data_IF_774019179278
#
_entry.id   IF_774019179278
#
_cell.length_a   1.000
_cell.length_b   1.000
_cell.length_c   1.000
_cell.angle_alpha   90.00
_cell.angle_beta   90.00
_cell.angle_gamma   90.00
#
_symmetry.space_group_name_H-M   'P 1'
#
loop_
_entity.id
_entity.type
_entity.pdbx_description
1 polymer ?
#
# COMPACT_ATOMS: atom_id res chain seq x y z
N UNK A 1 -12.51 7.20 -11.51
CA UNK A 1 -13.36 8.73 -11.62
C UNK A 1 -13.06 9.53 -10.50
N UNK A 2 -13.73 9.22 -9.45
CA UNK A 2 -13.89 9.78 -7.96
C UNK A 2 -12.46 10.35 -7.63
N UNK A 3 -11.47 9.35 -7.60
CA UNK A 3 -9.52 9.55 -6.99
C UNK A 3 -9.16 10.79 -8.40
N UNK A 4 -9.57 10.38 -9.59
CA UNK A 4 -9.03 11.54 -10.55
C UNK A 4 -9.49 13.09 -10.47
N UNK A 5 -10.85 12.69 -10.18
CA UNK A 5 -11.17 14.06 -9.60
C UNK A 5 -10.57 15.07 -8.42
N UNK A 6 -10.88 14.02 -7.87
CA UNK A 6 -10.35 14.47 -6.07
C UNK A 6 -8.52 15.40 -6.34
N UNK A 7 -8.02 14.17 -7.21
CA UNK A 7 -6.41 15.10 -7.71
C UNK A 7 -6.28 15.86 -8.09
N UNK A 8 -7.19 16.39 -8.87
CA UNK A 8 -7.19 17.15 -9.88
C UNK A 8 -7.60 18.47 -9.93
N UNK A 9 -8.97 18.45 -8.67
CA UNK A 9 -9.65 19.98 -8.25
C UNK A 9 -8.95 19.71 -6.53
N UNK A 10 -8.81 19.10 -5.80
CA UNK A 10 -7.91 18.78 -4.58
C UNK A 10 -6.65 19.24 -4.33
N UNK A 11 -5.91 18.43 -5.74
CA UNK A 11 -4.15 18.32 -4.91
C UNK A 11 -3.05 19.01 -6.05
N UNK A 12 -3.62 19.62 -7.63
CA UNK A 12 -2.77 19.58 -8.86
C UNK A 12 -2.04 21.06 -8.37
N UNK A 13 -2.44 21.79 -7.71
CA UNK A 13 -2.08 23.05 -7.61
C UNK A 13 -0.92 23.27 -6.25
N UNK A 14 0.68 23.50 -6.69
CA UNK A 14 1.64 23.77 -6.10
C UNK A 14 1.69 24.71 -5.47
N UNK A 15 0.87 25.55 -5.58
CA UNK A 15 1.44 26.99 -4.86
C UNK A 15 0.46 26.64 -3.50
N UNK A 16 -0.96 26.06 -3.58
CA UNK A 16 -1.89 25.53 -2.70
C UNK A 16 -1.64 24.55 -2.43
N UNK A 17 -0.53 23.75 -1.76
CA UNK A 17 -0.29 22.24 -1.71
C UNK A 17 -1.21 21.61 -0.49
N UNK A 18 -1.97 20.62 -0.64
CA UNK A 18 -2.59 19.90 0.43
C UNK A 18 -2.53 18.70 0.19
N UNK A 19 -2.75 17.48 1.03
CA UNK A 19 -2.30 15.90 1.01
C UNK A 19 -3.95 15.66 0.76
N UNK A 20 -4.12 14.84 -0.22
CA UNK A 20 -5.22 14.28 -1.30
C UNK A 20 -4.88 12.71 -0.68
N UNK A 21 -5.76 11.78 -0.05
CA UNK A 21 -5.33 10.45 -0.01
C UNK A 21 -6.01 9.22 -0.94
N UNK A 22 -4.38 9.22 -1.66
CA UNK A 22 -4.97 8.79 -3.46
C UNK A 22 -4.08 7.10 -3.37
N UNK A 23 -4.39 5.92 -3.22
CA UNK A 23 -5.62 5.46 -2.87
C UNK A 23 -6.20 5.43 -1.62
N UNK A 24 -7.67 5.49 -1.59
CA UNK A 24 -8.39 5.51 -0.25
C UNK A 24 -8.68 4.15 0.15
N UNK A 25 -9.47 3.83 1.07
CA UNK A 25 -10.31 2.64 1.33
C UNK A 25 -11.56 2.02 0.37
N UNK A 26 -12.05 3.60 -0.04
CA UNK A 26 -13.40 3.53 -1.13
C UNK A 26 -12.70 3.43 -2.64
N UNK A 27 -11.60 3.85 -2.71
CA UNK A 27 -11.08 4.29 -4.11
C UNK A 27 -9.68 3.82 -4.09
N UNK A 28 -10.03 2.48 -4.88
CA UNK A 28 -8.73 1.35 -5.08
C UNK A 28 -7.75 1.19 -6.27
N UNK A 29 -6.63 0.91 -6.17
CA UNK A 29 -5.87 1.29 -7.77
C UNK A 29 -4.68 0.61 -7.82
N UNK A 30 -4.18 -0.26 -8.31
CA UNK A 30 -2.98 -0.35 -8.67
C UNK A 30 -1.91 -1.18 -6.86
N UNK A 31 -3.22 -2.09 -6.87
CA UNK A 31 -2.65 -3.38 -6.23
C UNK A 31 -2.03 -2.81 -4.51
N UNK A 32 -3.13 -1.40 -4.35
CA UNK A 32 -2.36 -0.79 -2.74
C UNK A 32 -2.51 -2.09 -1.51
N UNK A 33 -1.30 -1.37 -0.56
CA UNK A 33 -1.02 -2.08 0.62
C UNK A 33 -2.21 -1.73 1.26
N UNK A 34 -3.51 -2.91 1.86
CA UNK A 34 -4.05 -2.80 2.70
C UNK A 34 -3.81 -2.35 4.90
N UNK A 35 -2.60 -2.31 4.48
CA UNK A 35 -1.90 -1.92 5.67
C UNK A 35 -1.14 -0.34 5.49
N UNK A 36 -1.48 0.35 4.20
CA UNK A 36 -1.09 1.83 4.45
C UNK A 36 -2.40 2.45 4.19
N UNK A 37 -1.97 3.72 4.05
CA UNK A 37 -2.68 5.63 3.57
C UNK A 37 -1.73 6.14 2.70
N UNK A 38 -1.85 6.48 1.76
CA UNK A 38 -1.24 6.70 0.85
C UNK A 38 -1.44 8.69 0.66
N UNK A 39 -0.72 9.66 0.79
CA UNK A 39 -1.17 10.94 0.77
C UNK A 39 -0.55 11.38 0.09
N UNK A 40 -0.60 12.17 -1.46
CA UNK A 40 -0.40 12.84 -2.43
C UNK A 40 -0.30 14.32 -2.52
N UNK A 41 0.71 15.34 -2.32
CA UNK A 41 0.72 16.55 -2.66
C UNK A 41 1.77 17.20 -3.57
N UNK A 42 1.15 18.20 -4.59
CA UNK A 42 1.28 18.92 -5.43
C UNK A 42 2.77 19.22 -5.03
N UNK A 43 3.96 19.37 -5.77
CA UNK A 43 5.19 19.65 -5.75
C UNK A 43 5.64 21.03 -7.33
N UNK A 44 6.57 22.10 -6.87
CA UNK A 44 7.14 22.72 -8.04
C UNK A 44 8.68 22.74 -7.91
N UNK A 45 9.39 22.12 -8.53
CA UNK A 45 10.99 22.58 -7.97
C UNK A 45 11.80 23.16 -7.49
N UNK A 46 11.11 24.73 -8.21
CA UNK A 46 12.01 25.70 -7.63
C UNK A 46 11.01 26.35 -6.35
N UNK A 47 10.28 25.64 -5.53
CA UNK A 47 9.16 26.15 -4.35
C UNK A 47 10.57 25.81 -3.31
N UNK A 48 9.78 26.07 -2.23
CA UNK A 48 10.30 25.60 -0.85
C UNK A 48 8.95 25.32 0.16
N UNK A 49 9.14 24.00 0.20
CA UNK A 49 7.99 23.26 1.21
C UNK A 49 8.26 22.93 2.84
N UNK A 50 7.16 23.20 3.75
CA UNK A 50 7.41 22.22 4.98
C UNK A 50 5.86 22.00 5.02
N UNK A 51 6.80 20.55 5.25
CA UNK A 51 5.64 19.65 5.88
C UNK A 51 5.73 19.64 7.53
N UNK A 52 4.75 19.33 8.06
CA UNK A 52 4.62 19.59 9.27
C UNK A 52 3.29 19.06 10.54
N UNK A 53 3.53 19.00 11.30
CA UNK A 53 2.28 17.79 12.27
C UNK A 53 2.67 17.38 13.29
N UNK A 54 2.36 15.80 13.37
CA UNK A 54 2.19 15.12 15.02
C UNK A 54 2.72 13.96 14.07
N UNK A 55 3.65 12.94 14.33
CA UNK A 55 3.97 11.76 13.46
C UNK A 55 2.89 10.40 14.03
N UNK A 56 2.17 10.66 15.17
CA UNK A 56 1.38 9.56 15.57
C UNK A 56 1.81 8.52 15.82
N UNK A 57 1.15 8.04 16.15
CA UNK A 57 1.86 5.87 16.29
C UNK A 57 2.07 4.87 15.58
N UNK A 58 1.69 5.21 14.06
CA UNK A 58 1.59 4.39 13.19
C UNK A 58 3.06 3.51 12.89
N UNK A 59 3.23 3.04 12.47
CA UNK A 59 4.63 1.87 12.19
C UNK A 59 5.26 2.73 11.76
N UNK A 60 4.91 3.22 10.09
CA UNK A 60 6.51 3.78 9.76
C UNK A 60 5.56 4.86 8.83
N UNK A 61 6.50 6.26 8.59
CA UNK A 61 6.10 6.99 7.41
C UNK A 61 7.31 7.34 6.51
N UNK A 62 7.13 7.00 4.95
CA UNK A 62 7.93 6.69 3.70
C UNK A 62 7.62 8.17 2.98
N UNK A 63 8.17 9.38 3.63
CA UNK A 63 8.26 10.15 2.25
C UNK A 63 8.96 10.30 1.23
N UNK A 64 8.49 10.52 0.06
CA UNK A 64 9.13 9.97 -1.19
C UNK A 64 8.72 11.01 -2.35
N UNK A 65 9.84 12.18 -2.58
CA UNK A 65 9.35 13.11 -3.82
C UNK A 65 9.62 11.88 -5.30
N UNK A 66 8.33 12.69 -5.76
CA UNK A 66 8.33 11.96 -7.20
C UNK A 66 7.96 12.45 -8.50
N UNK A 67 7.88 11.94 -9.52
CA UNK A 67 7.93 12.21 -11.17
C UNK A 67 6.29 12.34 -11.23
N UNK A 68 5.53 11.50 -10.74
CA UNK A 68 4.44 11.08 -10.71
C UNK A 68 3.62 9.37 -10.43
N UNK A 69 2.56 9.09 -11.39
CA UNK A 69 2.35 7.93 -11.38
C UNK A 69 2.65 7.48 -12.07
N UNK A 70 3.30 5.31 -12.08
CA UNK A 70 3.28 4.82 -12.64
C UNK A 70 2.29 4.41 -14.24
N UNK A 71 1.41 4.62 -14.28
CA UNK A 71 0.22 4.27 -15.28
C UNK A 71 0.31 5.71 -15.76
N UNK A 72 1.05 6.76 -15.85
CA UNK A 72 1.34 8.08 -16.77
C UNK A 72 2.90 7.72 -17.44
N UNK A 73 3.33 6.32 -16.72
CA UNK A 73 4.59 6.41 -17.46
C UNK A 73 5.82 7.21 -16.52
N UNK A 74 4.94 8.02 -15.30
CA UNK A 74 5.52 8.56 -14.91
C UNK A 74 6.19 8.20 -13.24
N UNK A 75 7.52 7.15 -13.67
CA UNK A 75 8.34 5.98 -12.63
C UNK A 75 8.99 6.74 -11.47
N UNK A 76 9.65 8.02 -11.80
CA UNK A 76 10.71 8.44 -11.26
C UNK A 76 10.77 8.96 -9.46
N UNK A 77 11.96 8.02 -8.77
CA UNK A 77 11.89 8.92 -7.53
C UNK A 77 13.28 9.70 -7.30
N UNK A 78 13.16 10.60 -6.89
CA UNK A 78 14.38 11.37 -6.66
C UNK A 78 14.91 11.81 -5.24
N UNK A 79 13.86 11.35 -3.90
CA UNK A 79 14.56 11.47 -3.13
C UNK A 79 13.25 10.27 -1.91
N UNK A 80 13.61 10.13 -1.25
CA UNK A 80 12.80 8.98 -0.15
C UNK A 80 13.90 9.17 1.11
N UNK A 81 12.56 9.54 2.49
CA UNK A 81 13.12 9.56 3.91
C UNK A 81 12.26 8.68 4.72
N UNK A 82 12.69 8.05 5.95
CA UNK A 82 11.43 7.32 6.94
C UNK A 82 11.28 8.38 7.99
N UNK A 83 10.11 8.59 8.80
CA UNK A 83 10.40 9.00 9.61
C UNK A 83 10.79 8.98 11.00
N UNK A 84 11.02 7.87 10.69
CA UNK A 84 12.63 6.87 11.78
C UNK A 84 13.50 7.81 11.83
N UNK A 85 14.10 8.59 10.83
CA UNK A 85 15.12 9.16 10.31
C UNK A 85 14.82 10.56 10.51
N UNK A 86 13.87 10.94 11.46
CA UNK A 86 13.77 12.52 11.26
C UNK A 86 13.97 12.98 12.64
N UNK A 87 14.25 14.04 13.18
CA UNK A 87 14.16 15.06 14.35
C UNK A 87 13.03 14.73 15.10
N UNK A 88 11.86 14.31 15.64
CA UNK A 88 10.85 14.34 16.33
C UNK A 88 11.10 15.08 18.12
N UNK A 89 10.06 16.27 18.25
CA UNK A 89 10.05 16.57 19.51
C UNK A 89 9.43 15.51 20.31
N UNK A 90 9.51 15.67 21.75
CA UNK A 90 9.25 15.02 22.81
C UNK A 90 8.03 14.92 22.63
N UNK A 91 6.63 15.41 22.45
CA UNK A 91 5.37 15.93 22.20
C UNK A 91 4.84 15.32 20.81
N UNK A 92 5.67 14.50 20.01
CA UNK A 92 5.46 14.16 18.78
C UNK A 92 5.39 15.13 17.90
N UNK A 93 5.73 16.25 17.65
CA UNK A 93 5.52 17.18 16.71
C UNK A 93 7.04 17.30 15.82
N UNK A 94 6.78 17.29 14.79
CA UNK A 94 8.19 17.62 13.63
C UNK A 94 7.64 18.57 13.09
N UNK A 95 8.98 18.72 11.96
CA UNK A 95 8.85 19.58 10.66
C UNK A 95 9.59 18.94 9.59
N UNK A 96 9.23 19.14 8.31
CA UNK A 96 10.54 18.34 7.24
C UNK A 96 10.51 19.29 5.97
N UNK A 97 11.38 19.84 5.69
CA UNK A 97 11.84 20.40 4.75
C UNK A 97 11.96 20.23 3.21
N UNK A 98 11.46 20.39 2.05
CA UNK A 98 11.26 20.23 0.98
C UNK A 98 12.18 21.28 0.17
N UNK A 99 13.17 21.34 -0.64
CA UNK A 99 13.79 22.11 -1.80
C UNK A 99 14.25 23.00 -1.14
N UNK A 100 14.93 24.56 -1.30
CA UNK A 100 15.93 25.33 -1.26
C UNK A 100 16.81 24.94 -0.31
N UNK A 101 17.49 25.81 0.06
CA UNK A 101 19.11 25.47 0.78
C UNK A 101 19.09 24.49 1.95
N UNK A 102 20.12 23.81 1.65
CA UNK A 102 20.37 21.85 2.31
C UNK A 102 20.16 22.47 3.64
N UNK A 103 19.66 21.68 4.54
CA UNK A 103 19.25 21.48 6.20
C UNK A 103 19.95 20.35 6.56
N UNK A 104 20.66 20.65 7.83
CA UNK A 104 21.26 19.72 8.60
C UNK A 104 20.64 18.16 8.97
N UNK A 105 19.22 19.16 9.74
CA UNK A 105 18.25 18.17 9.86
C UNK A 105 16.72 17.87 9.01
N UNK A 106 15.87 17.08 8.88
CA UNK A 106 14.96 17.06 8.50
C UNK A 106 14.46 17.79 7.13
N UNK A 107 15.21 17.42 6.09
CA UNK A 107 15.51 17.79 4.85
C UNK A 107 15.41 17.06 4.02
N UNK A 108 15.04 17.49 2.77
CA UNK A 108 14.90 16.56 1.37
C UNK A 108 14.93 17.27 0.07
N UNK A 109 16.07 17.25 -0.91
CA UNK A 109 15.65 17.96 -2.15
C UNK A 109 14.59 17.99 -3.11
N UNK A 110 14.91 18.96 -4.15
CA UNK A 110 13.12 18.46 -5.18
C UNK A 110 14.49 18.79 -6.46
N UNK A 111 14.43 17.28 -7.41
CA UNK A 111 14.81 17.36 -8.22
C UNK A 111 14.38 18.40 -9.29
N UNK A 112 14.64 18.93 -10.11
CA UNK A 112 14.24 19.57 -11.57
C UNK A 112 12.57 18.69 -11.79
N UNK A 113 12.51 17.46 -11.93
CA UNK A 113 11.77 16.52 -12.60
C UNK A 113 10.69 16.32 -11.07
N UNK A 114 10.86 16.87 -9.98
CA UNK A 114 9.85 16.54 -9.17
C UNK A 114 8.64 17.62 -9.38
N UNK A 115 7.62 16.66 -8.85
CA UNK A 115 6.27 17.28 -9.09
C UNK A 115 5.16 16.49 -7.81
N UNK A 116 5.76 15.90 -7.13
CA UNK A 116 4.62 15.05 -6.01
C UNK A 116 5.67 14.95 -5.02
N UNK A 117 5.18 15.00 -3.69
CA UNK A 117 5.26 14.38 -2.50
C UNK A 117 3.81 13.42 -2.80
N UNK A 118 5.02 12.00 -2.16
CA UNK A 118 4.03 11.25 -1.74
C UNK A 118 4.42 10.52 -0.59
N UNK A 119 3.23 10.43 0.89
CA UNK A 119 3.62 10.02 1.76
C UNK A 119 2.97 8.32 2.30
N UNK A 120 3.22 7.29 2.06
CA UNK A 120 3.49 6.24 2.25
C UNK A 120 3.09 5.67 4.15
N UNK A 121 2.02 5.96 4.71
CA UNK A 121 2.17 5.67 6.28
C UNK A 121 1.88 4.01 6.38
N UNK A 122 2.35 3.56 6.87
CA UNK A 122 2.45 1.79 7.22
C UNK A 122 1.97 2.03 8.63
N UNK A 123 0.73 0.86 8.77
CA UNK A 123 0.22 0.37 9.84
C UNK A 123 0.52 -0.88 10.05
N UNK A 124 1.40 -1.54 11.27
CA UNK A 124 1.26 -2.71 11.21
C UNK A 124 0.69 -3.22 12.37
N UNK A 125 0.63 -2.60 13.33
CA UNK A 125 -0.85 -2.70 14.43
C UNK A 125 -2.14 -2.18 14.57
N UNK A 126 -3.37 -2.49 13.80
CA UNK A 126 -4.32 -1.73 13.89
C UNK A 126 -5.51 -1.69 15.15
N UNK A 127 -4.93 -2.48 16.04
CA UNK A 127 -5.58 -2.43 17.20
C UNK A 127 -5.03 -0.94 18.19
N UNK A 128 -4.18 -0.43 17.80
CA UNK A 128 -2.85 0.10 18.88
C UNK A 128 -2.75 1.69 17.97
N UNK A 129 -2.21 1.45 16.86
CA UNK A 129 -2.33 2.61 15.63
C UNK A 129 -2.45 4.04 15.29
N UNK A 130 -2.52 4.99 15.87
CA UNK A 130 -2.57 6.18 15.60
C UNK A 130 -2.18 6.92 13.99
N UNK A 131 -2.78 7.47 13.05
CA UNK A 131 -2.54 7.89 11.91
C UNK A 131 -1.92 9.62 12.02
N UNK A 132 -0.57 9.46 11.97
CA UNK A 132 -0.43 10.72 11.72
C UNK A 132 -0.86 11.91 11.34
N UNK A 133 -0.89 13.31 11.99
CA UNK A 133 -1.30 14.48 11.23
C UNK A 133 -0.50 15.38 10.39
N UNK A 134 -0.90 15.60 9.38
CA UNK A 134 0.46 15.91 8.39
C UNK A 134 -0.48 17.24 7.84
N UNK A 135 0.48 18.45 7.75
CA UNK A 135 0.13 19.40 7.18
C UNK A 135 1.73 20.15 5.94
N UNK A 136 0.72 20.27 4.59
CA UNK A 136 2.28 20.86 3.59
C UNK A 136 1.54 22.67 3.37
N UNK A 137 2.77 23.19 3.19
CA UNK A 137 2.39 24.67 2.91
C UNK A 137 3.80 25.01 2.34
N UNK A 138 3.54 26.01 0.88
CA UNK A 138 4.50 26.59 0.29
C UNK A 138 4.95 27.96 1.17
N UNK A 139 6.47 27.61 1.33
CA UNK A 139 7.44 29.02 2.08
C UNK A 139 7.43 30.41 1.43
N UNK A 140 6.66 31.19 2.22
CA UNK A 140 7.06 31.97 1.58
C UNK A 140 5.62 32.84 0.42
N UNK A 141 4.66 31.94 0.39
CA UNK A 141 3.48 32.57 -0.11
C UNK A 141 2.40 33.30 0.32
N UNK A 142 2.39 34.30 -0.19
CA UNK A 142 1.19 35.46 0.44
C UNK A 142 -0.19 35.47 -0.56
N UNK A 143 0.11 34.76 -1.76
CA UNK A 143 -1.24 34.48 -2.74
C UNK A 143 -2.00 34.02 -1.73
N UNK A 144 -4.05 34.40 -2.95
CA UNK A 144 -5.02 33.22 -2.24
C UNK A 144 -5.19 32.40 -3.19
N UNK A 145 -5.78 31.55 -3.13
CA UNK A 145 -6.39 30.42 -4.08
C UNK A 145 -7.15 31.38 -4.99
N UNK A 146 -6.86 30.89 -6.35
CA UNK A 146 -7.19 31.81 -7.67
C UNK A 146 -8.65 31.12 -7.75
N UNK A 147 -9.86 32.11 -8.10
CA UNK A 147 -11.10 31.63 -8.42
C UNK A 147 -10.98 30.57 -9.58
N UNK A 148 -12.06 29.53 -9.30
CA UNK A 148 -11.77 28.77 -10.59
C UNK A 148 -12.05 29.38 -12.09
N UNK A 149 -11.02 29.23 -13.00
CA UNK A 149 -12.47 29.76 -14.29
C UNK A 149 -12.39 28.51 -15.10
N UNK A 150 -13.16 29.15 -16.29
CA UNK A 150 -13.27 27.25 -17.41
C UNK A 150 -12.74 26.53 -17.30
N UNK A 151 -11.22 27.65 -18.26
CA UNK A 151 -9.93 27.04 -18.38
C UNK A 151 -9.40 26.14 -17.90
N UNK A 152 -9.61 26.50 -16.35
CA UNK A 152 -9.26 25.79 -15.40
C UNK A 152 -9.66 24.44 -15.12
N UNK A 153 -11.18 24.46 -14.82
CA UNK A 153 -11.98 23.18 -14.68
C UNK A 153 -11.64 22.83 -15.69
N UNK A 154 -11.89 22.92 -17.36
CA UNK A 154 -11.78 22.02 -18.39
C UNK A 154 -10.33 21.30 -18.31
N UNK A 155 -9.46 21.85 -17.78
CA UNK A 155 -7.88 21.16 -17.82
C UNK A 155 -7.73 20.11 -16.99
N UNK A 156 -8.40 20.37 -15.61
CA UNK A 156 -8.42 19.30 -14.64
C UNK A 156 -9.52 18.61 -15.43
N UNK A 157 -10.46 19.04 -15.63
CA UNK A 157 -11.42 17.65 -15.88
C UNK A 157 -10.82 16.69 -17.32
N UNK A 158 -10.08 16.87 -18.16
CA UNK A 158 -9.06 16.22 -19.11
C UNK A 158 -8.20 15.54 -18.20
N UNK A 159 -7.13 16.16 -17.70
CA UNK A 159 -6.62 15.03 -16.58
C UNK A 159 -7.18 14.42 -16.15
N UNK A 160 -7.99 14.26 -15.52
CA UNK A 160 -8.53 13.46 -14.79
C UNK A 160 -9.27 12.59 -15.72
N UNK A 161 -9.80 12.38 -16.50
CA UNK A 161 -10.04 11.57 -17.94
C UNK A 161 -8.81 10.92 -18.63
N UNK A 162 -7.76 11.57 -18.63
CA UNK A 162 -6.53 10.74 -19.21
C UNK A 162 -5.96 10.22 -18.35
N UNK A 163 -5.85 10.27 -17.09
CA UNK A 163 -5.48 9.85 -15.74
C UNK A 163 -6.38 8.41 -15.60
N UNK A 164 -7.59 8.28 -15.46
CA UNK A 164 -8.39 7.04 -15.79
C UNK A 164 -8.58 6.04 -16.70
N UNK A 165 -8.47 6.67 -18.05
CA UNK A 165 -7.67 6.30 -19.10
C UNK A 165 -6.24 5.29 -19.07
N UNK A 166 -5.94 5.78 -18.68
CA UNK A 166 -4.60 5.21 -18.42
C UNK A 166 -4.05 4.63 -17.23
N UNK A 167 -4.97 4.25 -16.18
CA UNK A 167 -5.35 3.72 -15.15
C UNK A 167 -5.72 2.17 -15.61
N UNK A 168 -7.15 2.70 -16.18
CA UNK A 168 -7.54 1.43 -16.66
C UNK A 168 -6.84 0.68 -17.84
N UNK A 169 -6.51 0.98 -18.60
CA UNK A 169 -5.41 0.62 -19.67
C UNK A 169 -4.07 -0.87 -18.83
N UNK A 170 -3.59 0.65 -18.20
CA UNK A 170 -2.21 0.13 -17.31
C UNK A 170 -2.50 -1.68 -16.08
N UNK A 171 -3.26 -1.24 -15.49
CA UNK A 171 -3.68 -1.61 -14.95
C UNK A 171 -4.74 -3.36 -15.50
N UNK A 172 -5.39 -3.24 -16.70
CA UNK A 172 -6.03 -4.28 -17.14
C UNK A 172 -4.70 -5.38 -18.08
N UNK A 173 -3.82 -4.53 -18.63
CA UNK A 173 -2.56 -5.23 -19.68
C UNK A 173 -1.70 -5.58 -18.17
N UNK A 174 -1.27 -5.28 -16.93
CA UNK A 174 -0.75 -6.11 -16.18
C UNK A 174 -1.52 -7.20 -15.55
N UNK A 175 -2.41 -7.14 -15.31
CA UNK A 175 -3.22 -8.37 -14.91
C UNK A 175 -3.75 -9.29 -16.06
N UNK A 176 -3.96 -9.15 -17.48
CA UNK A 176 -3.76 -9.86 -17.93
C UNK A 176 -2.41 -10.62 -18.36
N UNK A 177 -1.15 -10.18 -18.29
CA UNK A 177 -0.07 -11.07 -18.48
C UNK A 177 0.03 -11.74 -17.52
N UNK A 178 -0.30 -10.79 -16.20
CA UNK A 178 0.10 -11.81 -14.73
C UNK A 178 -0.83 -13.54 -14.73
N UNK A 179 -2.51 -13.09 -15.57
CA UNK A 179 -3.09 -14.07 -15.51
C UNK A 179 -2.23 -15.36 -16.60
N UNK A 180 -2.15 -14.66 -17.64
CA UNK A 180 -1.34 -15.68 -18.75
C UNK A 180 -0.03 -16.65 -18.26
N UNK A 181 0.77 -15.70 -17.74
CA UNK A 181 1.54 -15.95 -16.95
C UNK A 181 1.78 -17.24 -15.45
N UNK A 182 0.52 -17.18 -15.14
CA UNK A 182 0.17 -18.14 -14.28
C UNK A 182 0.32 -19.74 -14.81
N UNK A 183 1.09 -20.18 -13.27
CA UNK A 183 1.34 -21.73 -13.31
C UNK A 183 0.79 -22.09 -12.14
N UNK A 184 -0.01 -23.30 -12.03
CA UNK A 184 -0.80 -23.81 -10.69
C UNK A 184 0.62 -24.30 -10.03
N UNK A 185 0.65 -23.68 -8.29
CA UNK A 185 1.62 -24.13 -7.82
C UNK A 185 2.79 -23.38 -7.87
N UNK A 186 3.00 -22.45 -8.44
CA UNK A 186 4.56 -21.44 -8.77
C UNK A 186 3.68 -20.34 -7.85
N UNK A 187 4.79 -19.76 -7.35
CA UNK A 187 4.67 -17.85 -7.31
C UNK A 187 5.81 -17.40 -8.05
N UNK A 188 5.56 -16.06 -8.59
CA UNK A 188 6.76 -15.50 -8.95
C UNK A 188 7.73 -14.80 -7.88
N UNK A 189 9.20 -14.81 -8.14
CA UNK A 189 10.06 -14.32 -7.06
C UNK A 189 9.52 -12.81 -6.76
N UNK A 190 9.92 -12.45 -5.41
CA UNK A 190 10.11 -10.93 -5.28
C UNK A 190 10.70 -10.15 -6.02
N UNK A 191 10.85 -9.03 -6.70
CA UNK A 191 11.27 -7.74 -7.17
C UNK A 191 11.08 -6.45 -7.15
N UNK A 192 11.99 -6.17 -7.36
CA UNK A 192 11.81 -4.16 -7.92
C UNK A 192 10.84 -4.00 -8.92
N UNK A 193 9.80 -3.10 -8.82
CA UNK A 193 9.06 -2.33 -10.10
C UNK A 193 9.24 -1.04 -10.17
N UNK A 194 9.63 -0.45 -11.30
CA UNK A 194 9.41 0.70 -11.53
C UNK A 194 8.27 1.62 -11.06
N UNK A 195 8.25 2.79 -10.70
CA UNK A 195 7.12 3.39 -9.94
C UNK A 195 6.88 3.05 -8.66
N UNK A 196 7.04 1.78 -7.95
CA UNK A 196 7.05 1.35 -6.77
C UNK A 196 8.03 2.53 -5.64
N UNK A 197 7.90 2.12 -4.60
CA UNK A 197 9.09 2.82 -3.41
C UNK A 197 10.16 1.75 -3.67
N UNK A 198 11.56 2.29 -3.45
CA UNK A 198 12.15 1.72 -3.37
C UNK A 198 13.09 0.62 -2.64
N UNK A 199 12.55 0.76 -1.66
CA UNK A 199 13.02 -0.32 -0.35
C UNK A 199 11.74 -1.29 -0.73
N UNK A 200 11.27 -1.74 -1.64
CA UNK A 200 9.92 -2.41 -1.65
C UNK A 200 10.20 -3.67 -2.86
N UNK A 201 10.54 -4.92 -2.34
CA UNK A 201 10.29 -6.18 -2.95
C UNK A 201 8.95 -6.56 -3.12
N UNK A 202 8.20 -7.12 -4.08
CA UNK A 202 6.74 -7.40 -4.52
C UNK A 202 7.23 -8.42 -5.35
N UNK A 203 6.46 -9.99 -5.01
CA UNK A 203 5.85 -10.92 -5.26
C UNK A 203 4.24 -10.62 -6.12
N UNK A 204 3.99 -10.70 -7.26
CA UNK A 204 3.24 -10.98 -8.17
C UNK A 204 2.48 -12.35 -8.44
N UNK A 205 2.12 -13.02 -8.31
CA UNK A 205 1.41 -14.30 -9.01
C UNK A 205 -0.22 -14.86 -8.80
N UNK A 206 -1.09 -14.92 -9.84
CA UNK A 206 -2.20 -15.64 -9.77
C UNK A 206 -2.70 -16.81 -9.40
N UNK A 207 -3.78 -16.54 -8.33
CA UNK A 207 -4.34 -17.89 -8.50
C UNK A 207 -5.60 -18.52 -8.79
N UNK A 208 -5.82 -19.57 -8.59
CA UNK A 208 -7.12 -20.18 -9.16
C UNK A 208 -7.46 -21.30 -8.34
N UNK A 209 -8.84 -21.29 -7.86
CA UNK A 209 -9.21 -22.28 -6.94
C UNK A 209 -10.62 -22.52 -6.94
N UNK A 210 -10.94 -23.73 -7.05
CA UNK A 210 -12.63 -23.81 -6.17
C UNK A 210 -12.43 -24.02 -5.26
N UNK A 211 -13.78 -24.48 -5.34
CA UNK A 211 -14.73 -23.82 -4.04
C UNK A 211 -14.37 -24.56 -2.30
N UNK A 212 -13.99 -26.38 -3.15
CA UNK A 212 -13.31 -26.89 -2.13
C UNK A 212 -11.93 -27.00 -2.34
N UNK A 213 -11.25 -26.34 -2.78
CA UNK A 213 -9.78 -26.24 -2.75
C UNK A 213 -9.03 -25.05 -1.83
N UNK A 214 -7.84 -25.13 -1.66
CA UNK A 214 -7.40 -24.32 -1.12
C UNK A 214 -5.76 -24.23 -1.18
N UNK A 215 -4.90 -22.83 -1.59
CA UNK A 215 -3.84 -22.52 -1.91
C UNK A 215 -3.07 -22.25 -0.38
N UNK A 216 -1.90 -23.12 -0.05
CA UNK A 216 -0.99 -23.19 0.73
C UNK A 216 0.38 -22.23 0.14
N UNK A 217 0.58 -21.49 0.91
CA UNK A 217 2.04 -20.38 0.90
C UNK A 217 2.60 -20.69 1.62
N UNK A 218 4.12 -21.31 1.49
CA UNK A 218 4.92 -21.51 2.46
C UNK A 218 5.65 -20.64 2.48
N UNK A 219 6.40 -19.86 3.12
CA UNK A 219 7.85 -19.15 3.09
C UNK A 219 8.87 -18.82 4.79
N UNK A 220 10.08 -18.82 4.15
CA UNK A 220 10.43 -18.38 4.98
C UNK A 220 10.31 -16.90 5.57
N UNK A 221 10.24 -16.80 7.30
CA UNK A 221 10.37 -14.98 7.68
C UNK A 221 11.45 -14.32 7.22
N UNK A 222 11.21 -13.45 5.91
CA UNK A 222 12.52 -12.57 5.64
C UNK A 222 12.68 -12.00 7.06
N UNK A 223 13.92 -11.27 6.32
CA UNK A 223 14.55 -10.13 7.66
C UNK A 223 14.35 -9.31 7.10
N UNK A 224 13.01 -8.76 7.27
CA UNK A 224 12.80 -7.47 7.03
C UNK A 224 11.93 -6.33 8.24
N UNK A 225 12.26 -5.27 7.90
CA UNK A 225 11.63 -4.52 9.05
C UNK A 225 9.69 -4.53 8.94
N UNK A 226 9.19 -4.72 7.64
CA UNK A 226 7.89 -5.04 7.00
C UNK A 226 7.91 -6.01 6.52
N UNK A 227 6.99 -6.77 6.37
CA UNK A 227 6.78 -7.74 5.24
C UNK A 227 5.21 -7.95 5.54
N UNK A 228 3.88 -8.35 4.30
CA UNK A 228 2.95 -8.87 4.37
C UNK A 228 2.32 -9.84 3.22
N UNK A 229 1.25 -10.12 3.35
CA UNK A 229 0.80 -10.89 2.51
C UNK A 229 -1.06 -10.53 1.90
N UNK A 230 -0.85 -10.44 0.68
CA UNK A 230 -2.85 -9.92 0.53
C UNK A 230 -3.39 -10.39 -0.57
N UNK A 231 -4.76 -10.57 -0.72
CA UNK A 231 -5.05 -10.90 -1.92
C UNK A 231 -5.50 -9.38 -2.87
N UNK A 232 -5.74 -9.64 -4.01
CA UNK A 232 -6.14 -8.56 -5.57
C UNK A 232 -6.94 -9.37 -6.25
N UNK A 233 -8.19 -8.36 -6.44
CA UNK A 233 -8.93 -8.62 -7.61
C UNK A 233 -8.22 -8.89 -8.77
N UNK A 234 -9.33 -9.20 -9.94
CA UNK A 234 -8.76 -9.05 -11.47
C UNK A 234 -8.74 -7.78 -12.03
N UNK A 235 -9.06 -6.72 -11.08
CA UNK A 235 -8.94 -5.01 -11.39
C UNK A 235 -7.46 -4.31 -10.79
N UNK A 236 -6.63 -5.76 -10.11
CA UNK A 236 -5.94 -5.24 -9.85
C UNK A 236 -5.91 -4.02 -8.14
N UNK A 237 -7.05 -4.34 -7.55
CA UNK A 237 -7.54 -3.24 -6.65
C UNK A 237 -7.42 -4.46 -5.01
N UNK A 238 -6.69 -4.18 -3.62
CA UNK A 238 -7.22 -4.64 -2.66
C UNK A 238 -8.53 -5.34 -2.51
N UNK A 239 -8.39 -6.74 -1.95
CA UNK A 239 -9.78 -7.37 -1.72
C UNK A 239 -10.40 -6.29 -0.61
N UNK A 240 -12.05 -6.44 0.01
CA UNK A 240 -12.03 -5.94 1.30
C UNK A 240 -11.59 -6.14 2.35
N UNK A 241 -10.71 -5.56 2.90
CA UNK A 241 -9.62 -5.79 3.99
C UNK A 241 -10.27 -5.23 5.30
N UNK A 242 -11.23 -4.34 5.16
CA UNK A 242 -11.88 -4.20 6.75
C UNK A 242 -13.02 -4.98 7.32
N UNK A 243 -13.56 -5.25 6.53
CA UNK A 243 -14.45 -6.59 6.73
C UNK A 243 -14.38 -8.21 6.29
N UNK A 244 -13.07 -7.96 6.03
CA UNK A 244 -12.62 -9.72 5.83
C UNK A 244 -11.13 -9.92 6.02
N UNK A 245 -10.53 -10.99 6.24
CA UNK A 245 -9.01 -11.62 6.31
C UNK A 245 -8.34 -11.32 4.90
N UNK A 246 -8.35 -10.45 4.13
CA UNK A 246 -7.83 -10.89 2.91
C UNK A 246 -6.00 -10.15 3.03
N UNK A 247 -5.42 -9.80 3.81
CA UNK A 247 -4.15 -9.72 3.89
C UNK A 247 -3.78 -9.75 5.73
N UNK A 248 -2.43 -9.94 5.38
CA UNK A 248 -1.90 -10.29 6.70
C UNK A 248 -0.63 -9.76 6.81
N UNK A 249 0.10 -9.02 7.47
CA UNK A 249 1.60 -8.07 7.84
C UNK A 249 1.99 -8.99 9.33
N UNK A 250 3.30 -8.42 8.70
CA UNK A 250 4.30 -9.28 9.70
C UNK A 250 3.95 -9.07 11.83
N UNK A 251 3.18 -8.54 11.63
CA UNK A 251 2.62 -8.42 13.42
C UNK A 251 1.57 -9.30 13.62
N UNK A 252 0.48 -9.54 12.47
CA UNK A 252 -0.69 -9.98 12.33
C UNK A 252 -0.46 -11.55 12.00
N UNK A 253 0.71 -11.73 11.12
CA UNK A 253 1.10 -13.29 10.72
C UNK A 253 1.19 -14.27 12.11
N UNK A 254 1.48 -15.56 11.88
CA UNK A 254 1.62 -16.66 13.25
C UNK A 254 2.89 -17.13 12.32
N UNK A 255 4.24 -17.59 12.82
CA UNK A 255 5.09 -18.08 12.24
C UNK A 255 5.16 -19.41 13.16
N UNK A 256 5.60 -20.59 12.41
CA UNK A 256 5.31 -21.36 12.64
C UNK A 256 6.30 -22.19 13.96
N UNK A 257 6.82 -23.09 14.45
CA UNK A 257 7.90 -23.84 15.39
C UNK A 257 8.80 -24.00 14.54
N UNK A 258 9.00 -24.20 13.09
CA UNK A 258 10.06 -24.39 12.27
C UNK A 258 10.52 -22.96 11.20
N UNK A 259 10.12 -21.96 11.86
CA UNK A 259 10.43 -20.59 11.69
C UNK A 259 9.62 -19.94 9.90
N UNK A 260 8.71 -20.76 9.80
CA UNK A 260 8.40 -20.78 8.31
C UNK A 260 6.68 -20.18 8.64
N UNK A 261 6.57 -19.28 7.67
CA UNK A 261 4.95 -18.45 7.72
C UNK A 261 4.26 -19.43 6.35
N UNK A 262 3.28 -19.83 7.13
CA UNK A 262 2.24 -20.59 6.08
C UNK A 262 0.98 -19.95 6.04
N UNK A 263 0.78 -19.24 4.63
CA UNK A 263 -0.54 -18.48 4.99
C UNK A 263 -1.74 -19.59 3.59
N UNK A 264 -2.59 -19.51 3.94
CA UNK A 264 -3.92 -20.49 3.46
C UNK A 264 -4.76 -19.56 2.77
N UNK A 265 -5.00 -19.62 1.50
CA UNK A 265 -5.59 -18.95 0.59
C UNK A 265 -7.39 -19.93 0.00
N UNK A 266 -8.59 -19.52 0.90
CA UNK A 266 -9.39 -20.27 0.51
C UNK A 266 -10.74 -19.68 0.46
N UNK A 267 -11.63 -19.92 0.18
CA UNK A 267 -13.04 -19.44 -0.06
C UNK A 267 -13.89 -19.50 1.23
N UNK A 268 -13.34 -20.58 2.44
CA UNK A 268 -14.15 -20.96 3.36
C UNK A 268 -13.11 -20.51 4.78
N UNK A 269 -13.64 -20.34 5.75
CA UNK A 269 -12.49 -20.02 7.19
C UNK A 269 -12.19 -21.55 7.36
N UNK A 270 -10.74 -22.14 7.35
CA UNK A 270 -10.52 -23.30 7.72
C UNK A 270 -10.23 -23.67 9.20
N UNK A 271 -10.53 -22.33 10.07
CA UNK A 271 -9.96 -22.21 11.27
C UNK A 271 -8.60 -22.26 11.64
N UNK A 272 -7.75 -21.49 10.60
CA UNK A 272 -6.18 -20.90 10.74
C UNK A 272 -6.16 -19.43 10.79
N UNK A 273 -5.41 -19.30 11.46
CA UNK A 273 -5.15 -17.52 11.85
C UNK A 273 -4.33 -17.45 10.59
N UNK A 274 -3.51 -18.15 9.96
CA UNK A 274 -3.24 -17.18 8.60
C UNK A 274 -3.91 -17.54 7.38
N UNK A 275 -5.44 -17.56 7.56
CA UNK A 275 -6.16 -17.91 6.48
C UNK A 275 -6.36 -16.24 5.68
N UNK A 276 -6.06 -16.41 4.36
CA UNK A 276 -6.72 -14.87 3.35
C UNK A 276 -8.02 -15.85 2.75
N UNK A 277 -9.16 -14.69 3.02
CA UNK A 277 -10.54 -15.08 2.30
C UNK A 277 -10.53 -14.62 0.85
N UNK A 278 -10.69 -15.40 0.14
CA UNK A 278 -11.29 -14.71 -1.37
C UNK A 278 -11.97 -14.33 -1.44
N UNK A 279 -13.19 -13.58 -0.68
CA UNK A 279 -14.05 -13.45 -0.66
C UNK A 279 -15.39 -13.96 -1.97
N UNK A 280 -15.36 -15.06 -2.21
CA UNK A 280 -16.07 -15.69 -3.00
C UNK A 280 -15.41 -15.78 -4.55
N UNK A 281 -14.17 -14.67 -4.71
CA UNK A 281 -13.62 -14.81 -6.00
C UNK A 281 -12.86 -16.51 -5.77
N UNK A 282 -13.17 -16.85 -7.54
CA UNK A 282 -12.45 -18.41 -7.81
C UNK A 282 -11.33 -18.34 -8.44
N UNK A 283 -10.72 -17.01 -8.55
CA UNK A 283 -9.27 -16.12 -9.06
C UNK A 283 -9.23 -14.68 -8.18
N UNK A 284 -7.77 -14.47 -8.68
CA UNK A 284 -7.02 -13.11 -8.18
C UNK A 284 -5.82 -13.03 -8.35
N UNK A 285 -4.86 -12.11 -7.96
CA UNK A 285 -3.80 -11.78 -7.73
C UNK A 285 -3.30 -11.94 -6.35
N UNK A 286 -2.63 -13.13 -5.94
CA UNK A 286 -1.60 -13.29 -4.34
C UNK A 286 -0.30 -12.40 -4.61
N UNK A 287 -0.39 -11.43 -3.74
CA UNK A 287 1.12 -10.45 -3.66
C UNK A 287 0.98 -10.86 -2.53
N UNK A 288 2.60 -10.27 -2.00
CA UNK A 288 3.55 -10.46 -1.17
C UNK A 288 4.14 -9.45 -1.35
N UNK A 289 5.05 -8.76 -0.10
CA UNK A 289 6.18 -7.86 -0.20
C UNK A 289 6.25 -7.71 0.69
N UNK A 290 8.16 -7.62 0.53
CA UNK A 290 8.91 -7.07 1.71
C UNK A 290 9.68 -6.02 1.40
N UNK A 291 9.63 -4.93 2.74
CA UNK A 291 10.09 -4.04 2.93
C UNK A 291 11.17 -3.45 3.89
N UNK A 292 11.55 -2.98 3.21
CA UNK A 292 13.56 -2.40 3.91
C UNK A 292 13.90 -4.15 4.27
N UNK A 293 14.02 -4.71 3.06
CA UNK A 293 14.32 -5.91 3.59
C UNK A 293 15.86 -6.54 3.02
N UNK A 294 16.46 -7.33 4.10
CA UNK A 294 17.92 -7.76 4.12
C UNK A 294 17.48 -9.37 3.34
N UNK A 295 16.61 -10.02 3.26
CA UNK A 295 16.23 -11.60 2.62
C UNK A 295 14.96 -10.84 1.98
N UNK A 296 15.15 -12.21 0.84
CA UNK A 296 13.68 -11.91 -0.12
C UNK A 296 13.34 -13.85 -0.29
N UNK A 297 12.87 -14.22 0.46
CA UNK A 297 13.20 -15.27 0.30
C UNK A 297 11.63 -16.13 -0.81
N UNK A 298 11.98 -16.87 -2.07
CA UNK A 298 11.52 -17.24 -2.61
C UNK A 298 10.00 -18.16 -1.81
N UNK A 299 8.59 -17.99 -1.94
CA UNK A 299 7.43 -18.97 -1.30
C UNK A 299 7.00 -20.46 -2.25
N UNK A 300 7.10 -20.72 -1.49
CA UNK A 300 6.47 -22.13 -2.20
C UNK A 300 4.95 -22.11 -2.40
N UNK A 301 4.23 -23.00 -3.45
CA UNK A 301 2.80 -22.97 -3.40
C UNK A 301 2.80 -24.48 -3.81
N UNK A 302 1.06 -24.85 -2.81
CA UNK A 302 0.40 -26.14 -3.33
C UNK A 302 -0.81 -25.53 -3.10
N UNK A 303 -2.13 -26.05 -3.94
CA UNK A 303 -2.89 -26.16 -3.55
C UNK A 303 -3.59 -28.21 -3.44
N UNK A 304 -4.20 -27.56 -2.52
CA UNK A 304 -4.77 -29.23 -1.89
C UNK A 304 -6.81 -29.21 -1.58
N UNK A 305 -7.11 -30.10 -1.46
CA UNK A 305 -8.51 -30.16 -1.00
C UNK A 305 -8.58 -29.62 0.07
N UNK A 306 -9.70 -28.58 0.18
CA UNK A 306 -10.11 -28.13 1.71
C UNK A 306 -10.00 -29.05 2.72
N UNK A 307 -10.86 -30.27 2.38
CA UNK A 307 -10.89 -31.72 3.45
C UNK A 307 -9.36 -32.48 3.51
N UNK A 308 -8.44 -31.92 2.73
CA UNK A 308 -7.28 -32.65 3.55
C UNK A 308 -5.98 -31.53 3.93
N UNK A 309 -6.85 -30.10 3.82
CA UNK A 309 -5.81 -29.19 4.21
C UNK A 309 -5.37 -29.36 6.19
N UNK A 310 -6.15 -29.81 6.93
CA UNK A 310 -5.37 -29.89 8.04
C UNK A 310 -4.21 -30.82 8.20
N UNK A 311 -4.16 -32.04 7.16
CA UNK A 311 -3.22 -32.75 7.00
C UNK A 311 -1.91 -32.64 6.23
N UNK A 312 -1.89 -31.50 5.41
CA UNK A 312 -1.22 -30.78 4.63
C UNK A 312 -0.53 -29.65 5.49
N UNK A 313 -1.01 -29.21 6.80
CA UNK A 313 -0.03 -28.40 7.54
C UNK A 313 0.47 -28.93 8.87
N UNK A 314 1.54 -28.46 9.05
CA UNK A 314 1.99 -28.83 10.19
C UNK A 314 0.82 -28.80 11.71
N UNK A 315 1.42 -29.73 12.27
CA UNK A 315 0.36 -30.13 13.31
C UNK A 315 0.31 -28.71 14.91
N UNK A 316 1.20 -27.76 14.57
CA UNK A 316 1.45 -26.93 15.35
C UNK A 316 1.25 -25.64 14.67
N UNK A 317 0.66 -25.66 13.39
CA UNK A 317 -0.07 -24.57 12.83
C UNK A 317 -1.45 -23.67 13.89
N UNK A 318 -1.15 -22.58 13.83
CA UNK A 318 -1.75 -21.62 14.82
C UNK A 318 -2.99 -22.33 14.31
N UNK A 319 -4.19 -22.13 15.44
CA UNK A 319 -5.97 -22.28 14.87
C UNK A 319 -6.59 -20.77 16.03
N UNK A 320 -7.94 -20.51 14.81
CA UNK A 320 -8.80 -19.80 15.63
C UNK A 320 -10.11 -20.11 15.99
N UNK A 321 -10.91 -19.53 16.68
CA UNK A 321 -12.18 -19.87 16.81
C UNK A 321 -12.93 -19.11 15.86
N UNK A 322 -14.57 -19.29 15.66
CA UNK A 322 -15.31 -18.32 15.30
C UNK A 322 -15.03 -17.04 15.65
N UNK A 323 -15.12 -16.96 16.93
CA UNK A 323 -15.35 -15.63 17.95
C UNK A 323 -13.91 -14.93 17.98
N UNK A 324 -12.91 -15.69 17.66
CA UNK A 324 -11.74 -14.58 17.59
C UNK A 324 -11.58 -14.15 16.36
N UNK A 325 -12.17 -15.10 14.93
CA UNK A 325 -12.09 -14.50 13.82
C UNK A 325 -13.17 -13.23 14.36
N UNK A 326 -14.40 -13.15 14.71
CA UNK A 326 -15.24 -12.14 14.75
C UNK A 326 -14.32 -10.51 15.21
N UNK A 327 -13.74 -11.24 16.24
CA UNK A 327 -13.31 -10.26 17.10
C UNK A 327 -11.98 -9.37 16.37
N UNK A 328 -11.17 -10.39 15.68
CA UNK A 328 -10.24 -9.80 14.94
C UNK A 328 -10.57 -8.96 13.38
N UNK A 329 -11.81 -8.84 12.73
CA UNK A 329 -12.60 -8.33 11.99
C UNK A 329 -13.19 -7.47 12.50
N UNK A 330 -13.50 -6.76 13.63
CA UNK A 330 -13.84 -5.83 14.26
C UNK A 330 -12.90 -4.91 14.66
N UNK A 331 -11.56 -5.34 14.84
CA UNK A 331 -10.46 -4.56 14.98
C UNK A 331 -10.42 -3.74 13.64
N UNK A 332 -10.21 -4.51 12.15
CA UNK A 332 -10.27 -4.24 10.95
C UNK A 332 -11.02 -3.01 10.31
N UNK A 333 -12.52 -3.60 11.02
CA UNK A 333 -13.49 -2.24 10.77
C UNK A 333 -13.17 -1.27 11.63
N UNK A 334 -13.11 -0.81 13.08
CA UNK A 334 -12.45 -0.06 13.57
C UNK A 334 -11.46 0.74 13.01
N UNK A 335 -10.46 0.03 12.63
CA UNK A 335 -9.00 0.55 12.29
C UNK A 335 -9.46 1.27 10.22
N UNK A 336 -10.17 1.26 9.58
CA UNK A 336 -10.11 1.57 8.57
C UNK A 336 -11.01 2.53 8.86
N UNK A 337 -11.93 3.14 9.99
CA UNK A 337 -12.84 4.31 10.28
C UNK A 337 -11.63 4.92 10.76
N UNK A 338 -10.79 5.09 11.36
CA UNK A 338 -9.60 6.01 11.68
C UNK A 338 -8.83 6.32 10.26
N UNK A 339 -9.08 5.44 9.64
CA UNK A 339 -7.93 6.15 7.96
C UNK A 339 -8.79 7.28 7.17
N UNK A 340 -10.27 7.14 7.43
CA UNK A 340 -11.49 7.91 6.89
C UNK A 340 -11.42 9.69 6.98
#
# INVERSE_FOLDING_TARGET
MRVALEQQRHGADPDFPRFVENPSPTSKWGAENADNRYLWAPLRPDAVYRVHGRRGTSFELLFEVKEGFLQLGETRNFAARCASDLAVEADGRFELWLGGEARAANWMPLDAGARWLLVREYFADWATEEPARLAIERVGSDLAPPHPTPDRVAAQLDAAARWVEASARCWAEWVAELRAAHRPGRLAPARRYEGGADDVLYGNDWFRLAEDEALIVACEAPDARYWAFQLVDPCFRSLDWAHHQTSLNHRQARVDADGRVRVVVAARDPGVANWLDTTGLAEGVFQYRFVWARTAPQPSASVVPLARLAGALPGDTARVTAEERRAQIAVRAGHAELRR
#
